data_IF_729979201888
#
_entry.id   IF_729979201888
#
_cell.length_a   1.000
_cell.length_b   1.000
_cell.length_c   1.000
_cell.angle_alpha   90.00
_cell.angle_beta   90.00
_cell.angle_gamma   90.00
#
_symmetry.space_group_name_H-M   'P 1'
#
loop_
_entity.id
_entity.type
_entity.pdbx_description
1 polymer ?
#
# COMPACT_ATOMS: atom_id res chain seq x y z
N UNK A 1 27.03 48.98 -11.25
CA UNK A 1 25.48 48.71 -10.47
C UNK A 1 24.76 47.27 -11.00
N UNK A 2 24.89 46.25 -10.54
CA UNK A 2 24.09 46.07 -9.32
C UNK A 2 22.47 46.41 -10.19
N UNK A 3 22.24 45.34 -10.89
CA UNK A 3 20.09 45.61 -10.14
C UNK A 3 19.76 43.84 -10.69
N UNK A 4 19.97 43.02 -9.04
CA UNK A 4 19.03 41.81 -9.63
C UNK A 4 18.00 42.31 -9.53
N UNK A 5 16.89 41.84 -10.47
CA UNK A 5 15.48 41.33 -10.64
C UNK A 5 15.01 39.57 -10.34
N UNK A 6 14.86 39.26 -9.07
CA UNK A 6 14.84 37.89 -9.24
C UNK A 6 13.02 37.91 -9.02
N UNK A 7 12.69 37.90 -10.20
CA UNK A 7 10.75 37.52 -10.32
C UNK A 7 10.34 36.13 -9.22
N UNK A 8 9.96 36.44 -8.26
CA UNK A 8 9.44 35.54 -7.31
C UNK A 8 8.28 34.75 -7.95
N UNK A 9 8.40 33.67 -8.29
CA UNK A 9 7.56 32.96 -9.37
C UNK A 9 6.81 32.15 -7.67
N UNK A 10 5.70 32.47 -7.44
CA UNK A 10 4.25 31.56 -6.54
C UNK A 10 4.34 30.62 -6.77
N UNK A 11 5.21 29.50 -6.51
CA UNK A 11 4.82 28.04 -7.14
C UNK A 11 4.00 27.72 -5.56
N UNK A 12 2.61 27.72 -5.72
CA UNK A 12 1.02 27.08 -4.60
C UNK A 12 1.93 25.66 -4.88
N UNK A 13 2.13 24.87 -3.76
CA UNK A 13 2.31 23.54 -3.92
C UNK A 13 1.23 23.05 -3.32
N UNK A 14 0.41 22.07 -4.13
CA UNK A 14 -0.40 21.51 -3.76
C UNK A 14 -0.28 20.35 -2.71
N UNK A 15 -0.14 20.65 -1.46
CA UNK A 15 -0.15 19.39 -0.80
C UNK A 15 -0.91 18.52 -1.07
N UNK A 16 -1.50 16.95 -1.81
CA UNK A 16 -2.42 16.02 -1.55
C UNK A 16 -2.03 15.62 -0.53
N UNK A 17 -3.17 15.40 0.71
CA UNK A 17 -3.05 14.64 1.86
C UNK A 17 -3.48 13.49 1.53
N UNK A 18 -2.25 12.51 0.63
CA UNK A 18 -2.57 10.80 1.04
C UNK A 18 -3.39 10.26 2.11
N UNK A 19 -4.76 9.46 2.07
CA UNK A 19 -5.27 9.36 3.16
C UNK A 19 -5.09 7.63 2.57
N UNK A 20 -4.37 6.88 3.71
CA UNK A 20 -3.89 5.66 3.33
C UNK A 20 -5.13 4.44 3.55
N UNK A 21 -5.78 4.40 2.19
CA UNK A 21 -7.08 3.65 2.07
C UNK A 21 -6.65 2.13 2.29
N UNK A 22 -7.32 1.26 2.65
CA UNK A 22 -6.61 -0.09 3.60
C UNK A 22 -6.80 -0.86 2.60
N UNK A 23 -5.66 -1.51 1.88
CA UNK A 23 -4.92 -2.39 0.77
C UNK A 23 -5.15 -3.94 1.14
N UNK A 24 -5.65 -4.35 0.29
CA UNK A 24 -6.45 -5.73 0.59
C UNK A 24 -6.40 -6.44 -0.61
N UNK A 25 -5.93 -7.92 -1.42
CA UNK A 25 -5.91 -8.36 -2.38
C UNK A 25 -6.29 -9.84 -2.16
N UNK A 26 -7.34 -10.29 -2.56
CA UNK A 26 -7.82 -11.37 -2.93
C UNK A 26 -7.43 -12.50 -4.16
N UNK A 27 -6.56 -13.39 -3.55
CA UNK A 27 -6.64 -14.15 -4.97
C UNK A 27 -6.93 -15.46 -5.23
N UNK A 28 -7.30 -15.95 -5.96
CA UNK A 28 -7.74 -17.26 -6.52
C UNK A 28 -6.93 -18.06 -7.59
N UNK A 29 -7.08 -19.08 -7.14
CA UNK A 29 -6.95 -20.59 -8.26
C UNK A 29 -7.63 -21.79 -7.92
N UNK A 30 -8.43 -21.95 -8.48
CA UNK A 30 -9.32 -23.46 -8.68
C UNK A 30 -10.30 -22.99 -7.66
N UNK A 31 -10.21 -24.09 -6.16
CA UNK A 31 -10.91 -23.72 -5.64
C UNK A 31 -10.27 -23.24 -3.56
N UNK A 32 -9.15 -22.89 -4.22
CA UNK A 32 -8.05 -21.98 -3.12
C UNK A 32 -8.11 -20.59 -2.83
N UNK A 33 -8.25 -20.06 -2.01
CA UNK A 33 -8.06 -18.35 -1.72
C UNK A 33 -7.07 -18.01 -0.82
N UNK A 34 -6.47 -16.80 -1.40
CA UNK A 34 -5.26 -16.08 -1.12
C UNK A 34 -5.71 -14.77 -0.57
N UNK A 35 -5.18 -14.40 0.48
CA UNK A 35 -5.35 -12.95 1.10
C UNK A 35 -4.21 -12.35 1.48
N UNK A 36 -3.77 -11.12 0.58
CA UNK A 36 -2.69 -9.89 1.16
C UNK A 36 -3.09 -8.91 1.35
N UNK A 37 -3.15 -8.47 2.47
CA UNK A 37 -3.27 -7.17 3.23
C UNK A 37 -2.48 -6.72 3.91
N UNK A 38 -2.57 -5.24 3.65
CA UNK A 38 -1.56 -4.09 4.48
C UNK A 38 -2.55 -3.75 5.88
N UNK A 39 -2.03 -4.03 7.02
CA UNK A 39 -2.48 -3.27 8.70
C UNK A 39 -1.48 -2.02 9.19
N UNK A 40 -2.30 -1.33 9.17
CA UNK A 40 -1.68 0.25 10.22
C UNK A 40 -1.36 -0.05 11.37
N UNK A 41 -0.33 -0.02 12.12
CA UNK A 41 -1.11 0.10 13.77
C UNK A 41 -0.70 1.02 14.38
N UNK A 42 -0.44 2.44 13.46
CA UNK A 42 -0.89 4.46 13.67
C UNK A 42 -1.69 5.27 13.41
N UNK A 43 -1.81 6.19 13.46
CA UNK A 43 -2.80 7.14 13.64
C UNK A 43 -2.46 7.46 11.79
N UNK A 44 -1.42 6.85 11.24
CA UNK A 44 -0.83 7.57 9.96
C UNK A 44 -0.35 6.15 8.92
N UNK A 45 0.13 6.45 7.59
CA UNK A 45 0.39 5.53 7.08
C UNK A 45 1.51 4.62 7.55
N UNK A 46 2.05 4.75 8.26
CA UNK A 46 3.25 4.04 8.86
C UNK A 46 2.98 4.48 10.78
N UNK A 47 3.50 3.64 11.46
CA UNK A 47 3.87 1.90 10.95
C UNK A 47 3.13 0.63 10.24
N UNK A 48 3.36 -0.15 9.28
CA UNK A 48 2.80 -1.14 8.69
C UNK A 48 3.21 -1.97 8.43
N UNK A 49 2.46 -3.09 8.55
CA UNK A 49 2.33 -4.73 7.83
C UNK A 49 1.94 -5.19 6.44
N UNK A 50 2.85 -6.05 6.02
CA UNK A 50 2.05 -6.89 5.05
C UNK A 50 1.91 -8.41 5.89
N UNK A 51 0.42 -8.12 5.65
CA UNK A 51 0.15 -9.52 6.26
C UNK A 51 -0.33 -11.00 4.79
N UNK A 52 -0.07 -12.58 4.84
CA UNK A 52 -0.57 -13.29 4.26
C UNK A 52 -1.73 -14.10 4.69
N UNK A 53 -2.43 -14.48 4.20
CA UNK A 53 -3.14 -15.64 5.27
C UNK A 53 -3.21 -16.75 3.51
N UNK A 54 -3.05 -17.93 3.63
CA UNK A 54 -2.99 -19.00 3.01
C UNK A 54 -3.90 -20.24 3.69
N UNK A 55 -4.74 -21.18 3.65
CA UNK A 55 -5.50 -22.11 4.05
C UNK A 55 -5.48 -22.24 5.47
N UNK A 56 -5.93 -20.74 5.87
CA UNK A 56 -6.71 -20.26 6.99
C UNK A 56 -5.45 -19.71 8.10
N UNK A 57 -4.24 -19.96 7.28
CA UNK A 57 -3.41 -19.29 8.32
C UNK A 57 -2.56 -18.24 7.92
N UNK A 58 -2.48 -17.49 8.85
CA UNK A 58 -2.01 -15.47 8.20
C UNK A 58 -0.32 -15.49 8.70
N UNK A 59 0.36 -15.09 8.29
CA UNK A 59 1.49 -14.73 8.61
C UNK A 59 2.02 -13.69 8.32
N UNK A 60 2.74 -13.00 8.79
CA UNK A 60 3.37 -11.23 8.26
C UNK A 60 4.72 -11.72 7.30
N UNK A 61 4.83 -11.09 6.09
CA UNK A 61 5.78 -11.30 5.50
C UNK A 61 7.02 -9.64 5.51
N UNK A 62 6.33 -8.21 5.74
CA UNK A 62 6.93 -7.74 5.75
C UNK A 62 6.60 -6.72 7.09
N UNK A 63 7.28 -5.81 7.35
CA UNK A 63 6.78 -4.77 8.11
C UNK A 63 7.53 -3.62 8.30
N UNK A 64 7.29 -2.08 8.04
CA UNK A 64 7.81 -0.94 8.06
C UNK A 64 7.21 0.09 9.02
N UNK A 65 8.64 0.72 9.59
CA UNK A 65 8.08 1.60 10.71
C UNK A 65 7.84 2.69 10.63
N UNK A 66 9.06 3.50 8.92
CA UNK A 66 8.33 4.89 9.20
C UNK A 66 8.15 5.66 7.62
N UNK A 67 8.27 4.06 7.12
CA UNK A 67 8.45 4.75 5.33
C UNK A 67 7.09 4.42 4.97
N UNK A 68 5.87 5.51 4.77
CA UNK A 68 4.44 5.91 4.11
C UNK A 68 4.40 4.91 2.68
N UNK A 69 3.77 3.95 2.07
CA UNK A 69 3.16 3.58 0.73
C UNK A 69 4.36 2.12 0.76
N UNK A 70 5.46 2.11 1.53
CA UNK A 70 5.81 0.88 1.51
C UNK A 70 5.14 -0.97 1.49
N UNK A 71 4.17 -0.54 2.61
CA UNK A 71 3.57 -1.83 2.40
C UNK A 71 2.60 -2.13 1.23
N UNK A 72 1.85 -1.04 0.77
CA UNK A 72 1.19 -1.24 -0.13
C UNK A 72 1.86 -1.52 -1.57
N UNK A 73 3.48 -0.83 -1.91
CA UNK A 73 4.11 -0.97 -2.78
C UNK A 73 4.44 -2.78 -2.96
N UNK A 74 4.85 -2.80 -1.37
CA UNK A 74 5.15 -4.62 -1.45
C UNK A 74 3.61 -5.41 -1.71
N UNK A 75 2.63 -5.38 -1.39
CA UNK A 75 1.43 -6.15 -1.17
C UNK A 75 1.05 -5.91 -3.01
N UNK A 76 1.04 -5.26 -3.76
CA UNK A 76 1.03 -4.77 -4.96
C UNK A 76 2.41 -5.89 -5.95
N UNK A 77 3.24 -5.70 -5.14
CA UNK A 77 4.57 -6.53 -5.95
C UNK A 77 4.09 -8.02 -6.14
N UNK A 78 3.40 -8.51 -4.39
CA UNK A 78 3.63 -9.51 -3.80
C UNK A 78 1.88 -10.08 -5.08
N UNK A 79 0.94 -9.75 -5.09
CA UNK A 79 -0.14 -9.50 -6.19
C UNK A 79 0.36 -9.84 -7.27
N UNK A 80 1.33 -9.06 -7.89
CA UNK A 80 1.77 -9.69 -9.31
C UNK A 80 2.76 -10.79 -9.51
N UNK A 81 3.19 -11.34 -8.58
CA UNK A 81 4.24 -12.46 -8.07
C UNK A 81 3.12 -14.03 -8.15
N UNK A 82 2.05 -13.20 -7.68
CA UNK A 82 1.11 -14.43 -7.26
C UNK A 82 0.17 -14.68 -8.49
N UNK A 83 0.17 -13.68 -9.68
CA UNK A 83 -0.53 -13.94 -10.95
C UNK A 83 0.65 -14.32 -12.01
N UNK A 84 1.83 -14.07 -11.58
CA UNK A 84 3.04 -14.80 -12.41
C UNK A 84 3.05 -16.34 -12.04
N UNK A 85 2.45 -16.93 -10.85
CA UNK A 85 1.89 -18.30 -10.45
C UNK A 85 1.05 -18.76 -10.92
N UNK A 86 -0.10 -17.91 -11.50
CA UNK A 86 -0.84 -18.63 -12.07
C UNK A 86 -2.74 -17.56 -11.52
N UNK A 87 -2.25 -17.06 -10.27
CA UNK A 87 -3.86 -17.05 -9.18
C UNK A 87 -4.59 -15.80 -9.74
N UNK A 88 -5.46 -15.49 -10.02
CA UNK A 88 -6.26 -14.50 -10.18
C UNK A 88 -6.23 -13.58 -9.33
N UNK A 89 -5.84 -12.03 -8.96
CA UNK A 89 -5.35 -11.67 -7.95
C UNK A 89 -6.02 -10.29 -8.25
N UNK A 90 -7.52 -9.65 -7.52
CA UNK A 90 -7.96 -8.64 -7.75
C UNK A 90 -8.21 -7.36 -5.82
N UNK A 91 -7.63 -6.55 -6.37
CA UNK A 91 -7.57 -5.32 -5.67
C UNK A 91 -9.46 -5.02 -4.88
N UNK A 92 -9.32 -5.29 -3.75
CA UNK A 92 -10.31 -5.12 -2.95
C UNK A 92 -10.48 -3.58 -2.28
N UNK A 93 -11.29 -2.84 -2.20
CA UNK A 93 -11.29 -1.90 -1.45
C UNK A 93 -11.68 -2.15 0.21
N UNK A 94 -11.02 -1.99 0.76
CA UNK A 94 -11.41 -3.07 2.47
C UNK A 94 -12.36 -1.74 2.87
N UNK A 95 -13.52 -1.97 3.58
CA UNK A 95 -14.04 -0.92 4.42
C UNK A 95 -13.10 0.12 5.15
N UNK A 96 -13.49 1.01 5.57
CA UNK A 96 -12.73 2.21 6.23
C UNK A 96 -12.31 1.74 7.94
N UNK A 97 -11.22 1.01 8.25
CA UNK A 97 -10.66 0.36 9.29
C UNK A 97 -11.32 1.67 10.74
N UNK A 98 -12.45 1.31 11.20
CA UNK A 98 -12.72 2.23 12.08
C UNK A 98 -12.11 2.22 13.31
#
# INVERSE_FOLDING_TARGET
MRYAVMLIGSFAICSSAFSAEPVKYICTLDKAERIIEVSYSGEKAAPCAVNYTKDGTTQKLWSYEMTEGQCEAKAAEFAEKQKGWGWNCTQEKSPPQK
#
